data_IF_797646152701
#
_entry.id   IF_797646152701
#
_cell.length_a   1.000
_cell.length_b   1.000
_cell.length_c   1.000
_cell.angle_alpha   90.00
_cell.angle_beta   90.00
_cell.angle_gamma   90.00
#
_symmetry.space_group_name_H-M   'P 1'
#
loop_
_entity.id
_entity.type
_entity.pdbx_description
1 polymer ?
#
# COMPACT_ATOMS: atom_id res chain seq x y z
N UNK A 1 -39.91 -55.79 15.06
CA UNK A 1 -39.43 -54.60 14.96
C UNK A 1 -38.35 -54.52 14.63
N UNK A 2 -37.34 -53.84 14.22
CA UNK A 2 -35.87 -53.77 13.65
C UNK A 2 -34.71 -54.66 12.76
N UNK A 3 -34.39 -54.45 11.76
CA UNK A 3 -33.30 -54.75 11.25
C UNK A 3 -32.03 -54.84 11.41
N UNK A 4 -31.67 -55.30 10.94
CA UNK A 4 -30.23 -55.85 11.16
C UNK A 4 -29.48 -55.34 10.00
N UNK A 5 -27.84 -54.74 10.04
CA UNK A 5 -27.46 -53.98 9.14
C UNK A 5 -26.62 -55.11 8.26
N UNK A 6 -26.21 -55.13 7.19
CA UNK A 6 -25.52 -55.71 6.13
C UNK A 6 -24.23 -55.53 6.15
N UNK A 7 -22.85 -56.42 6.06
CA UNK A 7 -21.63 -56.24 5.83
C UNK A 7 -21.40 -57.70 4.90
N UNK A 8 -20.50 -57.08 4.04
CA UNK A 8 -19.68 -57.88 3.28
C UNK A 8 -19.66 -57.55 1.63
N UNK A 9 -18.38 -56.77 1.97
CA UNK A 9 -17.44 -56.45 0.50
C UNK A 9 -18.05 -57.12 -0.92
N UNK A 10 -17.91 -56.40 -2.24
CA UNK A 10 -17.11 -56.35 -2.84
C UNK A 10 -16.08 -55.47 -4.18
N UNK A 11 -15.13 -56.14 -4.11
CA UNK A 11 -14.21 -55.58 -5.32
C UNK A 11 -14.36 -55.81 -6.59
N UNK A 12 -14.58 -54.89 -7.08
CA UNK A 12 -14.76 -54.91 -8.82
C UNK A 12 -13.74 -53.50 -8.78
N UNK A 13 -12.07 -53.95 -9.63
CA UNK A 13 -11.30 -52.74 -10.16
C UNK A 13 -12.22 -52.39 -11.77
N UNK A 14 -11.72 -50.96 -11.57
CA UNK A 14 -12.07 -50.23 -12.76
C UNK A 14 -10.73 -48.98 -12.51
N UNK A 15 -9.77 -49.01 -13.49
CA UNK A 15 -8.76 -48.02 -13.75
C UNK A 15 -9.44 -47.07 -14.47
N UNK A 16 -9.75 -45.71 -13.17
CA UNK A 16 -9.41 -44.66 -14.54
C UNK A 16 -8.54 -43.48 -13.60
N UNK A 17 -7.97 -42.97 -14.20
CA UNK A 17 -6.80 -42.02 -13.43
C UNK A 17 -7.70 -40.99 -14.24
N UNK A 18 -7.67 -40.11 -12.74
CA UNK A 18 -8.45 -39.05 -13.02
C UNK A 18 -7.37 -37.78 -12.79
N UNK A 19 -6.27 -37.13 -13.36
CA UNK A 19 -5.57 -35.99 -13.10
C UNK A 19 -6.30 -35.22 -12.08
N UNK A 20 -6.47 -35.28 -11.07
CA UNK A 20 -6.78 -34.12 -9.96
C UNK A 20 -5.47 -33.29 -9.47
N UNK A 21 -5.60 -32.19 -10.10
CA UNK A 21 -4.27 -31.02 -9.61
C UNK A 21 -3.47 -30.47 -10.46
N UNK A 22 -4.69 -30.10 -11.30
CA UNK A 22 -4.40 -29.06 -12.28
C UNK A 22 -4.52 -27.74 -11.62
N UNK A 23 -2.86 -27.26 -11.05
CA UNK A 23 -2.88 -25.78 -9.78
C UNK A 23 -3.72 -24.81 -11.28
N UNK A 24 -4.69 -24.51 -10.49
CA UNK A 24 -5.29 -23.25 -10.65
C UNK A 24 -4.11 -21.76 -10.57
N UNK A 25 -3.89 -21.97 -12.09
CA UNK A 25 -3.09 -20.75 -12.03
C UNK A 25 -3.66 -19.45 -12.42
N UNK A 26 -3.71 -18.36 -11.44
CA UNK A 26 -4.30 -17.46 -11.04
C UNK A 26 -4.15 -16.62 -12.54
N UNK A 27 -5.59 -16.15 -13.26
CA UNK A 27 -5.09 -15.67 -14.31
C UNK A 27 -4.69 -14.00 -14.08
N UNK A 28 -2.96 -14.22 -14.09
CA UNK A 28 -2.55 -12.90 -14.09
C UNK A 28 -3.03 -11.44 -14.47
N UNK A 29 -3.58 -11.20 -13.82
CA UNK A 29 -3.70 -9.57 -14.52
C UNK A 29 -3.04 -9.09 -15.41
N UNK A 30 -3.09 -9.37 -16.38
CA UNK A 30 -1.92 -8.25 -17.39
C UNK A 30 -1.64 -6.78 -17.15
N UNK A 31 -2.90 -6.16 -16.41
CA UNK A 31 -2.92 -4.61 -16.22
C UNK A 31 -2.42 -4.61 -14.84
N UNK A 32 -2.50 -5.54 -13.82
CA UNK A 32 -1.64 -5.45 -12.44
C UNK A 32 0.10 -5.67 -12.79
N UNK A 33 -0.07 -6.95 -13.95
CA UNK A 33 1.57 -6.77 -14.07
C UNK A 33 2.39 -5.82 -14.41
N UNK A 34 1.67 -5.11 -15.55
CA UNK A 34 1.83 -3.90 -16.38
C UNK A 34 1.58 -2.86 -15.12
N UNK A 35 1.36 -2.54 -14.00
CA UNK A 35 1.26 -1.48 -13.13
C UNK A 35 2.75 -1.86 -11.77
N UNK A 36 2.53 -2.60 -11.81
CA UNK A 36 3.77 -3.47 -10.90
C UNK A 36 4.76 -3.10 -11.33
N UNK A 37 5.43 -3.64 -12.99
CA UNK A 37 6.90 -2.86 -13.39
C UNK A 37 6.76 -1.54 -13.78
N UNK A 38 5.72 -0.79 -14.23
CA UNK A 38 5.73 1.21 -13.80
C UNK A 38 6.41 1.59 -12.34
N UNK A 39 6.03 0.68 -11.64
CA UNK A 39 5.99 0.86 -10.56
C UNK A 39 7.42 0.31 -9.77
N UNK A 40 8.06 -0.88 -10.38
CA UNK A 40 9.32 -0.85 -10.18
C UNK A 40 10.38 -0.19 -11.24
N UNK A 41 9.87 0.43 -11.95
CA UNK A 41 10.95 1.10 -12.81
C UNK A 41 10.87 2.63 -12.22
N UNK A 42 10.03 2.97 -11.98
CA UNK A 42 9.87 3.94 -11.63
C UNK A 42 10.60 4.26 -10.52
N UNK A 43 10.97 3.39 -9.46
CA UNK A 43 11.30 3.37 -7.84
C UNK A 43 12.75 3.37 -8.48
N UNK A 44 12.90 2.39 -9.38
CA UNK A 44 14.42 2.22 -9.44
C UNK A 44 15.25 3.15 -10.27
N UNK A 45 14.29 3.83 -11.47
CA UNK A 45 14.96 5.44 -11.95
C UNK A 45 14.99 6.70 -11.10
N UNK A 46 14.12 6.68 -10.10
CA UNK A 46 14.74 7.31 -9.02
C UNK A 46 15.47 7.36 -7.73
N UNK A 47 16.16 6.10 -8.12
CA UNK A 47 16.93 5.77 -7.14
C UNK A 47 16.64 5.96 -5.59
N UNK A 48 15.26 5.31 -5.44
CA UNK A 48 14.82 5.22 -4.47
C UNK A 48 15.08 4.49 -2.81
N UNK A 49 15.90 3.32 -3.51
CA UNK A 49 15.86 2.36 -2.42
C UNK A 49 16.93 2.46 -1.04
N UNK A 50 17.78 3.50 -1.63
CA UNK A 50 18.28 4.02 -0.23
C UNK A 50 17.63 5.07 0.96
N UNK A 51 16.75 5.63 -0.01
CA UNK A 51 16.02 7.05 0.49
C UNK A 51 14.29 6.31 1.27
N UNK A 52 13.84 5.01 1.04
CA UNK A 52 12.30 4.84 1.59
C UNK A 52 12.44 3.17 1.17
N UNK A 53 11.32 2.42 1.54
CA UNK A 53 11.06 1.18 1.62
C UNK A 53 10.12 0.98 -0.22
N UNK A 54 10.21 0.03 -0.47
CA UNK A 54 9.87 -0.49 -2.00
C UNK A 54 8.36 -0.26 -1.62
N UNK A 55 7.76 -1.47 -0.52
CA UNK A 55 6.33 -1.12 -0.34
C UNK A 55 5.86 0.25 0.31
N UNK A 56 6.39 0.95 0.90
CA UNK A 56 5.80 2.07 1.02
C UNK A 56 5.81 3.10 0.08
N UNK A 57 6.86 3.42 -0.95
CA UNK A 57 6.43 4.04 -2.13
C UNK A 57 5.79 3.25 -3.32
N UNK A 58 5.26 1.75 -3.07
CA UNK A 58 4.00 1.52 -4.12
C UNK A 58 2.83 1.42 -3.54
N UNK A 59 2.40 1.71 -2.16
CA UNK A 59 1.77 1.97 -1.91
C UNK A 59 0.60 3.32 -1.82
N UNK A 60 2.03 4.73 -1.91
CA UNK A 60 1.70 5.69 -1.95
C UNK A 60 1.51 5.72 -3.86
N UNK A 61 2.39 5.38 -4.78
CA UNK A 61 1.84 5.53 -5.87
C UNK A 61 0.55 4.45 -6.27
N UNK A 62 0.56 3.61 -5.47
CA UNK A 62 -1.56 3.45 -5.90
C UNK A 62 -2.02 4.20 -5.53
N UNK A 63 -2.27 5.16 -4.62
CA UNK A 63 -3.22 6.27 -4.11
C UNK A 63 -2.75 6.98 -5.14
N UNK A 64 -1.57 7.90 -5.47
CA UNK A 64 -1.67 8.54 -6.38
C UNK A 64 -2.01 8.46 -7.66
N UNK A 65 -2.27 7.03 -8.18
CA UNK A 65 -2.60 6.84 -9.64
C UNK A 65 -4.43 6.51 -9.17
N UNK A 66 -4.38 6.25 -8.24
CA UNK A 66 -6.03 6.82 -8.07
C UNK A 66 -6.74 7.80 -7.92
N UNK A 67 -6.18 8.79 -7.18
CA UNK A 67 -6.57 9.76 -6.78
C UNK A 67 -5.82 11.41 -7.81
N UNK A 68 -5.23 10.66 -8.51
CA UNK A 68 -4.84 12.15 -9.35
C UNK A 68 -5.48 11.95 -10.43
N UNK A 69 -6.65 13.17 -10.53
CA UNK A 69 -7.03 13.73 -11.69
C UNK A 69 -6.79 14.42 -12.05
N UNK A 70 -5.83 15.68 -12.07
CA UNK A 70 -5.64 16.63 -12.35
C UNK A 70 -4.01 16.91 -12.70
N UNK A 71 -3.65 15.39 -12.78
CA UNK A 71 -2.08 15.39 -13.50
C UNK A 71 -0.73 16.30 -12.72
N UNK A 72 -1.28 16.36 -11.37
CA UNK A 72 -0.18 16.71 -10.62
C UNK A 72 1.16 15.82 -10.60
N UNK A 73 2.39 16.14 -11.00
CA UNK A 73 3.44 15.56 -11.32
C UNK A 73 4.01 15.17 -9.46
N UNK A 74 3.63 15.53 -8.56
CA UNK A 74 4.23 15.80 -7.06
C UNK A 74 3.31 14.80 -6.35
N UNK A 75 4.12 13.93 -5.53
CA UNK A 75 3.91 12.80 -4.65
C UNK A 75 4.11 13.23 -3.44
N UNK A 76 3.74 12.92 -2.55
CA UNK A 76 4.13 13.37 -1.09
C UNK A 76 3.79 12.04 -0.22
N UNK A 77 4.61 11.80 -0.06
CA UNK A 77 4.89 10.29 0.89
C UNK A 77 5.46 10.58 2.73
N UNK A 78 4.56 9.90 3.08
CA UNK A 78 4.72 9.76 4.73
C UNK A 78 4.61 8.74 5.17
N UNK A 79 5.97 7.75 5.66
CA UNK A 79 6.14 6.17 6.12
C UNK A 79 6.54 6.19 7.80
N UNK A 80 5.23 6.16 8.35
CA UNK A 80 5.38 6.08 9.72
C UNK A 80 5.72 4.56 10.30
N UNK A 81 5.96 3.45 9.46
CA UNK A 81 6.91 2.57 9.75
C UNK A 81 8.21 3.27 10.33
N UNK A 82 8.44 4.17 10.22
CA UNK A 82 10.00 4.81 10.93
C UNK A 82 9.40 5.69 12.20
N UNK A 83 10.58 5.97 12.85
CA UNK A 83 10.20 6.69 14.22
C UNK A 83 10.34 8.33 14.11
N UNK A 84 9.88 8.96 14.61
CA UNK A 84 9.53 10.07 14.75
C UNK A 84 10.73 11.04 14.40
N UNK A 85 11.91 10.02 15.03
CA UNK A 85 13.56 11.26 15.08
C UNK A 85 13.89 10.53 14.08
N UNK A 86 13.62 10.50 12.43
CA UNK A 86 14.11 10.09 11.47
C UNK A 86 13.28 10.95 10.61
N UNK A 87 13.87 11.32 9.07
CA UNK A 87 13.05 11.64 8.10
C UNK A 87 12.35 11.02 7.30
N UNK A 88 10.95 10.98 7.53
CA UNK A 88 10.01 10.04 6.84
C UNK A 88 9.12 10.97 6.01
N UNK A 89 9.24 12.13 5.60
CA UNK A 89 8.45 12.44 4.46
C UNK A 89 9.46 13.25 3.25
N UNK A 90 9.07 12.22 2.04
CA UNK A 90 9.33 12.58 0.70
C UNK A 90 8.66 13.46 -0.26
N UNK A 91 8.93 14.42 -0.45
CA UNK A 91 8.09 15.13 -1.48
C UNK A 91 9.14 14.72 -3.34
N UNK A 92 8.00 13.91 -4.06
CA UNK A 92 8.51 13.45 -5.10
C UNK A 92 8.11 14.14 -6.09
N UNK A 93 9.30 14.60 -7.35
CA UNK A 93 8.77 14.91 -8.49
C UNK A 93 8.90 13.77 -9.63
N UNK A 94 7.40 13.06 -9.77
CA UNK A 94 7.46 11.83 -10.94
C UNK A 94 7.54 12.39 -12.29
N UNK A 95 7.49 13.69 -12.67
CA UNK A 95 7.96 13.82 -14.13
C UNK A 95 8.81 14.10 -14.33
N UNK A 96 9.72 14.55 -13.44
CA UNK A 96 11.51 14.85 -13.50
C UNK A 96 12.22 13.71 -12.82
N UNK A 97 11.38 12.93 -11.92
CA UNK A 97 12.23 11.56 -11.53
C UNK A 97 13.00 11.77 -10.34
N UNK A 98 12.64 13.41 -10.07
CA UNK A 98 13.80 13.93 -8.54
C UNK A 98 12.88 13.79 -7.27
N UNK A 99 13.59 13.79 -5.86
CA UNK A 99 13.37 13.84 -4.72
C UNK A 99 13.33 15.48 -4.18
N UNK A 100 12.46 16.14 -3.96
CA UNK A 100 12.32 17.81 -3.65
C UNK A 100 12.74 17.62 -2.41
N UNK A 101 12.36 17.17 -1.61
CA UNK A 101 12.61 17.52 -0.37
C UNK A 101 12.22 16.14 0.54
N UNK A 102 13.64 15.49 1.58
CA UNK A 102 13.30 14.58 2.77
C UNK A 102 13.42 15.42 4.15
N UNK A 103 12.64 15.32 4.82
CA UNK A 103 12.09 15.82 6.03
C UNK A 103 11.48 15.00 7.40
N UNK A 104 11.36 16.10 8.73
CA UNK A 104 10.87 15.00 9.42
C UNK A 104 9.64 15.45 9.93
N UNK A 105 8.50 14.81 10.25
CA UNK A 105 6.92 14.78 10.39
C UNK A 105 7.20 14.10 11.93
N UNK A 106 5.97 15.08 12.43
CA UNK A 106 5.10 15.25 13.21
C UNK A 106 4.11 14.62 13.22
N UNK A 107 3.37 13.12 14.13
CA UNK A 107 1.97 12.47 14.10
C UNK A 107 1.32 13.24 16.01
N UNK A 108 -0.19 12.60 15.23
CA UNK A 108 -1.14 13.37 16.67
C UNK A 108 -0.45 12.83 17.79
N UNK A 109 -0.89 13.38 18.75
CA UNK A 109 -0.40 13.19 20.17
C UNK A 109 -0.83 11.66 20.77
N UNK A 110 -1.76 11.14 19.83
CA UNK A 110 -3.03 9.59 20.94
C UNK A 110 -2.62 8.95 19.74
N UNK A 111 -1.23 9.00 19.02
CA UNK A 111 -0.53 8.22 17.77
C UNK A 111 0.47 7.31 18.42
N UNK A 112 0.99 7.78 19.20
CA UNK A 112 2.26 6.80 19.86
C UNK A 112 3.13 8.17 20.38
N UNK A 113 4.45 7.56 20.80
CA UNK A 113 5.59 8.22 21.39
C UNK A 113 6.38 8.53 20.11
N UNK A 114 7.45 7.69 20.26
CA UNK A 114 8.98 7.70 19.21
C UNK A 114 8.44 6.86 17.86
N UNK A 115 7.17 5.99 18.25
CA UNK A 115 6.57 5.47 16.59
C UNK A 115 5.24 5.58 16.86
N UNK A 116 4.71 5.40 15.82
CA UNK A 116 2.88 6.27 15.36
C UNK A 116 2.13 4.51 14.99
N UNK A 117 1.92 3.68 16.10
CA UNK A 117 1.46 2.50 16.21
C UNK A 117 -0.24 2.53 16.32
N UNK A 118 -0.95 3.91 16.60
CA UNK A 118 -2.29 4.01 16.47
C UNK A 118 -2.58 5.49 15.57
N UNK A 119 -3.67 4.55 14.86
CA UNK A 119 -4.21 6.06 14.02
C UNK A 119 -5.98 5.83 13.61
N UNK A 120 -6.39 6.94 13.40
CA UNK A 120 -8.01 7.13 13.53
C UNK A 120 -8.77 8.35 12.90
N UNK A 121 -9.50 8.15 11.95
CA UNK A 121 -10.16 9.00 11.19
C UNK A 121 -11.17 9.62 12.07
N UNK A 122 -11.61 9.53 13.44
CA UNK A 122 -12.84 9.79 14.08
C UNK A 122 -12.17 11.49 14.41
N UNK A 123 -13.30 12.22 13.95
CA UNK A 123 -12.85 13.78 14.91
C UNK A 123 -12.81 13.30 16.06
N UNK A 124 -12.14 14.81 16.51
CA UNK A 124 -11.15 14.85 17.84
C UNK A 124 -10.59 13.62 18.56
N UNK A 125 -10.19 12.75 17.93
CA UNK A 125 -9.27 11.78 18.26
C UNK A 125 -7.82 11.79 18.63
N UNK A 126 -7.28 13.04 17.79
CA UNK A 126 -6.08 13.43 18.20
C UNK A 126 -5.11 12.97 17.53
N UNK A 127 -5.37 11.58 16.73
CA UNK A 127 -4.57 10.30 16.02
C UNK A 127 -3.95 10.89 14.44
N UNK A 128 -3.24 10.87 14.02
CA UNK A 128 -2.81 11.18 12.40
C UNK A 128 -3.86 9.98 11.95
N UNK A 129 -4.34 10.31 10.65
CA UNK A 129 -5.20 9.54 9.89
C UNK A 129 -4.29 8.48 8.97
N UNK A 130 -4.45 7.72 8.52
CA UNK A 130 -4.33 6.07 7.36
C UNK A 130 -4.90 7.01 6.21
N UNK A 131 -4.12 6.88 4.94
CA UNK A 131 -4.64 6.96 3.80
C UNK A 131 -3.70 7.60 2.75
N UNK A 132 -5.32 8.05 1.62
CA UNK A 132 -4.40 8.41 0.65
C UNK A 132 -4.97 10.37 0.46
N UNK A 133 -4.60 11.48 0.65
CA UNK A 133 -4.87 12.75 0.71
C UNK A 133 -4.29 13.28 -0.64
N UNK A 134 -5.47 14.32 -1.32
CA UNK A 134 -5.43 15.08 -2.13
C UNK A 134 -4.97 16.62 -1.46
N UNK A 135 -3.98 17.31 -1.48
CA UNK A 135 -3.91 18.74 -1.00
C UNK A 135 -4.32 19.56 -1.43
N UNK A 136 -4.90 20.03 -0.63
CA UNK A 136 -5.83 21.04 -1.33
C UNK A 136 -5.26 22.94 -1.69
N UNK A 137 -6.06 23.93 -2.32
CA UNK A 137 -5.38 25.05 -2.81
C UNK A 137 -4.50 25.42 -1.39
N UNK A 138 -3.49 26.47 -1.74
CA UNK A 138 -2.93 27.29 -0.56
C UNK A 138 -3.96 28.15 0.03
N UNK A 139 -3.77 28.73 1.25
CA UNK A 139 -4.36 29.50 2.00
C UNK A 139 -3.94 30.55 2.94
N UNK A 140 -4.11 31.29 3.49
CA UNK A 140 -3.15 32.07 4.38
C UNK A 140 -3.79 31.81 5.66
N UNK A 141 -2.93 31.52 6.37
CA UNK A 141 -3.01 30.86 8.05
C UNK A 141 -2.88 31.72 8.76
N UNK A 142 -2.34 31.72 9.96
CA UNK A 142 -1.82 32.63 11.22
C UNK A 142 -0.55 32.49 11.21
N UNK A 143 0.04 31.69 11.08
CA UNK A 143 1.55 31.59 10.57
C UNK A 143 1.65 31.90 8.91
N UNK A 144 1.06 32.43 8.14
CA UNK A 144 1.21 33.32 6.73
C UNK A 144 0.99 32.49 5.65
N UNK A 145 1.08 32.46 4.57
CA UNK A 145 0.80 31.37 3.36
C UNK A 145 1.20 30.35 3.68
N UNK A 146 0.37 29.10 3.50
CA UNK A 146 0.08 28.21 3.94
C UNK A 146 -0.75 27.38 3.16
N UNK A 147 -0.28 25.93 3.26
CA UNK A 147 -1.11 24.55 2.17
C UNK A 147 -1.85 23.70 3.30
#
# INVERSE_FOLDING_TARGET
MRTIIISILFLIFGNLTFPIGGGYKPHENWYSGLFDNACIFLYEEMNLSELMQFDAFKAAFTGYKKLNNHNSSILTVIDFSLPSTEKRMYVLDLAHKEVLYISYVAHGRNSGDNYATSFSNRNGSHKSSLGFYRTGGTYQGSNGYSL
#
